data_IF_127707165537
#
_entry.id   IF_127707165537
#
_cell.length_a   1.000
_cell.length_b   1.000
_cell.length_c   1.000
_cell.angle_alpha   90.00
_cell.angle_beta   90.00
_cell.angle_gamma   90.00
#
_symmetry.space_group_name_H-M   'P 1'
#
loop_
_entity.id
_entity.type
_entity.pdbx_description
1 polymer ?
#
# COMPACT_ATOMS: atom_id res chain seq x y z
N UNK A 1 27.22 -1.29 12.97
CA UNK A 1 25.85 -1.75 13.52
C UNK A 1 25.33 -1.86 12.29
N UNK A 2 24.66 -2.93 12.13
CA UNK A 2 23.63 -3.16 10.84
C UNK A 2 22.51 -2.34 10.95
N UNK A 3 22.14 -1.12 10.24
CA UNK A 3 20.91 -0.59 10.02
C UNK A 3 20.18 -1.45 9.75
N UNK A 4 18.96 -1.71 10.57
CA UNK A 4 18.08 -2.86 10.25
C UNK A 4 17.36 -2.55 8.91
N UNK A 5 17.79 -2.30 7.67
CA UNK A 5 17.02 -2.16 6.19
C UNK A 5 15.44 -2.64 6.50
N UNK A 6 14.73 -2.07 6.83
CA UNK A 6 13.35 -1.76 6.93
C UNK A 6 12.79 -2.10 5.66
N UNK A 7 12.38 -3.61 4.51
CA UNK A 7 11.91 -3.37 3.52
C UNK A 7 10.48 -3.50 3.36
N UNK A 8 9.92 -2.34 2.55
CA UNK A 8 8.04 -2.26 2.78
C UNK A 8 7.55 -2.30 1.82
N UNK A 9 6.68 -3.21 1.62
CA UNK A 9 5.56 -3.60 0.24
C UNK A 9 4.02 -2.99 0.79
N UNK A 10 3.96 -1.99 0.11
CA UNK A 10 2.48 -1.71 0.19
C UNK A 10 1.83 -2.01 -0.99
N UNK A 11 0.28 -2.99 -0.85
CA UNK A 11 0.00 -3.77 -1.88
C UNK A 11 -1.49 -3.16 -1.33
N UNK A 12 -2.25 -3.05 -2.97
CA UNK A 12 -3.92 -2.33 -2.90
C UNK A 12 -4.90 -3.39 -3.58
N UNK A 13 -5.76 -3.83 -2.62
CA UNK A 13 -6.81 -4.72 -3.32
C UNK A 13 -7.67 -3.86 -3.28
N UNK A 14 -8.58 -4.62 -4.27
CA UNK A 14 -10.19 -4.21 -4.58
C UNK A 14 -11.05 -5.58 -3.67
N UNK A 15 -12.49 -5.24 -3.21
CA UNK A 15 -12.82 -5.66 -2.02
C UNK A 15 -13.14 -7.65 -3.29
N UNK A 16 -12.89 -7.62 -4.60
CA UNK A 16 -12.78 -8.46 -5.20
C UNK A 16 -11.29 -9.24 -4.91
N UNK A 17 -10.55 -8.83 -3.77
CA UNK A 17 -9.15 -9.43 -4.07
C UNK A 17 -8.32 -8.92 -5.05
N UNK A 18 -8.38 -8.12 -6.31
CA UNK A 18 -7.76 -8.00 -7.25
C UNK A 18 -6.90 -7.02 -7.06
N UNK A 19 -5.50 -7.03 -7.09
CA UNK A 19 -4.16 -6.29 -6.86
C UNK A 19 -4.49 -5.50 -7.67
N UNK A 20 -4.91 -3.85 -7.34
CA UNK A 20 -4.87 -2.84 -8.35
C UNK A 20 -3.84 -1.79 -8.32
N UNK A 21 -2.99 -2.05 -7.59
CA UNK A 21 -1.32 -1.15 -7.12
C UNK A 21 -0.52 -2.02 -6.48
N UNK A 22 0.47 -2.37 -6.70
CA UNK A 22 1.58 -2.65 -5.89
C UNK A 22 2.76 -1.15 -5.79
N UNK A 23 2.82 -0.80 -4.62
CA UNK A 23 3.87 0.07 -4.19
C UNK A 23 5.42 -0.22 -3.64
N UNK A 24 6.07 -0.31 -4.01
CA UNK A 24 7.25 -0.80 -3.33
C UNK A 24 8.02 0.32 -2.55
N UNK A 25 7.73 1.11 -1.77
CA UNK A 25 8.67 2.16 -1.00
C UNK A 25 9.93 1.69 -0.84
N UNK A 26 11.15 2.29 -1.63
CA UNK A 26 12.82 1.37 -1.49
C UNK A 26 12.78 1.43 0.30
N UNK A 27 13.95 0.67 0.83
CA UNK A 27 14.37 0.11 1.84
C UNK A 27 14.71 1.69 2.45
N UNK A 28 13.92 1.94 3.85
CA UNK A 28 13.49 3.23 4.43
C UNK A 28 14.34 2.99 5.55
N UNK A 29 15.35 3.85 5.86
CA UNK A 29 16.62 3.77 7.15
C UNK A 29 16.01 4.27 8.51
N UNK A 30 14.79 3.55 8.86
CA UNK A 30 14.27 3.97 10.15
C UNK A 30 13.12 5.52 10.13
N UNK A 31 13.27 5.72 8.54
CA UNK A 31 12.07 7.44 8.98
C UNK A 31 10.83 7.04 8.25
N UNK A 32 9.93 7.76 8.80
CA UNK A 32 8.41 7.67 8.79
C UNK A 32 8.13 7.77 6.90
N UNK A 33 7.75 7.10 6.30
CA UNK A 33 7.40 6.86 4.96
C UNK A 33 6.08 7.33 4.87
N UNK A 34 5.31 8.02 4.37
CA UNK A 34 4.09 8.61 4.22
C UNK A 34 3.85 8.05 2.60
N UNK A 35 2.94 7.45 2.65
CA UNK A 35 2.38 7.31 1.67
C UNK A 35 0.80 7.47 1.21
N UNK A 36 0.62 8.45 -0.27
CA UNK A 36 0.00 9.03 -0.43
C UNK A 36 -0.57 8.49 -1.73
N UNK A 37 -1.99 7.92 -1.92
CA UNK A 37 -2.88 6.66 -2.37
C UNK A 37 -3.85 7.81 -2.89
N UNK A 38 -4.48 8.42 -4.00
CA UNK A 38 -5.00 9.55 -4.68
C UNK A 38 -6.02 8.53 -5.20
N UNK A 39 -6.56 7.38 -5.03
CA UNK A 39 -7.23 6.60 -5.48
C UNK A 39 -7.74 6.22 -7.00
N UNK A 40 -6.09 5.91 -7.04
CA UNK A 40 -6.59 5.58 -8.98
C UNK A 40 -5.49 4.59 -8.73
N UNK A 41 -5.67 3.48 -10.22
CA UNK A 41 -4.69 2.29 -9.98
C UNK A 41 -3.38 2.48 -10.56
N UNK A 42 -2.60 1.61 -10.75
CA UNK A 42 -1.53 1.78 -11.86
C UNK A 42 -1.55 2.24 -13.19
N UNK A 43 -2.39 1.98 -13.51
CA UNK A 43 -2.93 2.66 -14.89
C UNK A 43 -3.36 4.23 -15.33
N UNK A 44 -3.48 4.60 -14.06
CA UNK A 44 -3.78 6.39 -13.96
C UNK A 44 -5.78 6.25 -13.82
N UNK A 45 -6.29 4.71 -13.94
CA UNK A 45 -7.54 5.00 -13.79
C UNK A 45 -8.03 5.34 -12.07
N UNK A 46 -9.13 5.52 -12.32
CA UNK A 46 -9.85 6.04 -11.42
C UNK A 46 -10.76 4.92 -10.87
N UNK A 47 -10.54 4.97 -9.39
CA UNK A 47 -11.20 3.41 -9.24
C UNK A 47 -12.47 4.12 -8.58
N UNK A 48 -13.70 2.91 -8.61
CA UNK A 48 -15.34 3.51 -8.47
C UNK A 48 -15.01 3.61 -7.02
N UNK A 49 -16.54 4.35 -6.30
CA UNK A 49 -16.77 3.96 -4.99
C UNK A 49 -16.92 2.66 -4.39
N UNK A 50 -15.75 2.09 -3.56
CA UNK A 50 -15.96 0.98 -3.40
C UNK A 50 -14.90 0.98 -2.07
N UNK A 51 -14.94 -0.58 -1.42
CA UNK A 51 -13.75 -0.99 -0.35
C UNK A 51 -12.48 -1.46 -1.01
N UNK A 52 -11.35 -0.89 -0.48
CA UNK A 52 -10.16 -1.31 -0.88
C UNK A 52 -9.74 -1.47 0.28
N UNK A 53 -8.66 -2.52 0.73
CA UNK A 53 -7.94 -3.14 1.19
C UNK A 53 -6.11 -2.59 1.16
N UNK A 54 -5.85 -2.55 1.90
CA UNK A 54 -3.69 -1.84 2.00
C UNK A 54 -3.20 -3.01 2.45
N UNK A 55 -2.59 -3.50 2.15
CA UNK A 55 -1.56 -4.23 2.73
C UNK A 55 -0.36 -4.01 2.83
N UNK A 56 0.15 -3.60 4.04
CA UNK A 56 1.73 -3.40 4.35
C UNK A 56 2.38 -4.18 4.72
N UNK A 57 3.51 -5.12 4.27
CA UNK A 57 4.55 -5.53 4.82
C UNK A 57 5.91 -5.21 4.85
N UNK A 58 6.03 -5.00 6.02
CA UNK A 58 7.59 -4.51 6.58
C UNK A 58 7.93 -5.46 7.41
N UNK A 59 9.11 -5.71 6.64
CA UNK A 59 10.46 -7.24 7.40
C UNK A 59 9.57 -8.67 7.17
N UNK A 60 9.19 -8.86 8.50
CA UNK A 60 8.16 -9.86 8.47
C UNK A 60 6.73 -9.73 9.37
N UNK A 61 6.66 -8.23 9.67
CA UNK A 61 5.40 -7.81 9.92
C UNK A 61 4.14 -7.32 8.94
N UNK A 62 2.94 -7.83 9.00
CA UNK A 62 2.10 -7.87 7.99
C UNK A 62 0.91 -6.79 8.58
N UNK A 63 0.51 -5.97 8.05
CA UNK A 63 -0.48 -4.67 8.47
C UNK A 63 -1.70 -4.56 6.95
N UNK A 64 -2.85 -5.13 7.35
CA UNK A 64 -3.71 -4.52 6.40
C UNK A 64 -4.90 -4.26 7.08
N UNK A 65 -5.13 -2.72 6.60
CA UNK A 65 -6.50 -1.88 6.04
C UNK A 65 -7.27 -1.85 5.65
N UNK A 66 -8.68 -1.62 5.49
CA UNK A 66 -9.70 -1.67 4.58
C UNK A 66 -10.36 -0.26 5.08
N UNK A 67 -10.16 0.72 3.86
CA UNK A 67 -11.22 1.82 3.93
C UNK A 67 -11.60 2.05 2.77
N UNK A 68 -12.87 2.86 2.50
CA UNK A 68 -13.73 3.15 1.88
C UNK A 68 -13.30 4.20 0.78
N UNK A 69 -13.39 3.88 -0.10
CA UNK A 69 -13.29 5.16 -1.08
C UNK A 69 -14.26 5.68 -1.26
N UNK A 70 -15.34 7.07 -1.37
CA UNK A 70 -16.50 7.59 -1.78
C UNK A 70 -15.90 8.47 -3.05
N UNK A 71 -16.24 8.74 -3.85
CA UNK A 71 -16.35 9.76 -5.38
C UNK A 71 -17.16 10.65 -4.70
#
# INVERSE_FOLDING_TARGET
MPEAESTSTITIHDLQGKILKTARPGKTSGEKTIAFWNGKEEEGKALGSGIYSIKLTVNDSTYSEQLIQIH
#
